data_IF_089014795693
#
_entry.id   IF_089014795693
#
_cell.length_a   1.000
_cell.length_b   1.000
_cell.length_c   1.000
_cell.angle_alpha   90.00
_cell.angle_beta   90.00
_cell.angle_gamma   90.00
#
_symmetry.space_group_name_H-M   'P 1'
#
loop_
_entity.id
_entity.type
_entity.pdbx_description
1 polymer ?
#
# COMPACT_ATOMS: atom_id res chain seq x y z
N UNK A 1 -10.03 -18.80 -5.70
CA UNK A 1 -9.82 -17.58 -5.90
C UNK A 1 -11.47 -17.02 -6.35
N UNK A 2 -11.68 -15.39 -5.87
CA UNK A 2 -13.55 -15.22 -5.95
C UNK A 2 -13.26 -13.65 -6.45
N UNK A 3 -14.20 -13.26 -7.05
CA UNK A 3 -14.16 -12.24 -8.52
C UNK A 3 -14.03 -10.80 -7.26
N UNK A 4 -14.02 -10.78 -6.12
CA UNK A 4 -13.64 -9.44 -5.13
C UNK A 4 -12.02 -9.64 -4.90
N UNK A 5 -11.48 -10.66 -5.20
CA UNK A 5 -9.42 -10.64 -4.31
C UNK A 5 -9.28 -10.21 -6.04
N UNK A 6 -9.78 -11.13 -7.24
CA UNK A 6 -8.96 -10.69 -8.31
C UNK A 6 -9.52 -8.90 -8.29
N UNK A 7 -10.80 -8.56 -8.73
CA UNK A 7 -10.26 -7.33 -8.66
C UNK A 7 -10.08 -6.47 -8.09
N UNK A 8 -9.48 -6.98 -6.58
CA UNK A 8 -9.21 -5.96 -5.30
C UNK A 8 -7.16 -5.77 -6.33
N UNK A 9 -6.72 -7.34 -6.44
CA UNK A 9 -6.01 -7.63 -7.49
C UNK A 9 -5.71 -6.70 -8.45
N UNK A 10 -6.11 -6.67 -9.32
CA UNK A 10 -6.10 -5.95 -10.39
C UNK A 10 -5.99 -4.45 -10.23
N UNK A 11 -6.58 -3.87 -9.08
CA UNK A 11 -7.26 -2.29 -8.90
C UNK A 11 -5.80 -2.05 -7.99
N UNK A 12 -4.86 -3.29 -7.35
CA UNK A 12 -3.67 -2.92 -6.84
C UNK A 12 -2.78 -2.89 -7.80
N UNK A 13 -2.60 -3.56 -9.23
CA UNK A 13 -1.76 -3.59 -9.91
C UNK A 13 -1.77 -2.22 -10.42
N UNK A 14 -3.07 -2.14 -11.21
CA UNK A 14 -3.21 -0.68 -11.63
C UNK A 14 -3.06 0.66 -10.84
N UNK A 15 -3.01 0.22 -9.62
CA UNK A 15 -2.18 1.49 -8.53
C UNK A 15 -0.87 1.56 -9.23
N UNK A 16 -0.42 0.47 -9.21
CA UNK A 16 1.10 0.54 -9.00
C UNK A 16 1.89 0.57 -10.72
N UNK A 17 0.78 0.90 -11.67
CA UNK A 17 0.98 0.90 -12.97
C UNK A 17 0.61 2.52 -13.23
N UNK A 18 0.10 3.23 -12.46
CA UNK A 18 -0.32 4.97 -12.71
C UNK A 18 0.95 5.01 -11.96
N UNK A 19 1.27 4.68 -11.15
CA UNK A 19 2.37 5.11 -10.44
C UNK A 19 4.28 5.01 -11.40
N UNK A 20 3.97 3.82 -11.33
CA UNK A 20 5.30 3.84 -12.47
C UNK A 20 5.31 4.50 -14.10
N UNK A 21 3.80 4.98 -14.46
CA UNK A 21 3.64 5.27 -15.89
C UNK A 21 3.97 7.22 -15.43
N UNK A 22 3.40 7.30 -14.26
CA UNK A 22 3.85 8.46 -13.79
C UNK A 22 5.48 9.08 -13.56
N UNK A 23 6.05 8.35 -13.38
CA UNK A 23 7.42 8.31 -13.10
C UNK A 23 8.08 7.92 -14.20
N UNK A 24 7.92 7.25 -15.09
CA UNK A 24 8.58 6.72 -16.57
C UNK A 24 8.30 7.92 -17.49
N UNK A 25 7.12 8.19 -17.77
CA UNK A 25 6.40 9.36 -18.86
C UNK A 25 6.71 10.62 -18.32
N UNK A 26 6.64 11.19 -17.46
CA UNK A 26 6.39 12.25 -16.74
C UNK A 26 7.95 12.86 -15.95
N UNK A 27 8.85 11.41 -15.87
CA UNK A 27 9.90 11.68 -15.46
C UNK A 27 10.14 12.48 -13.85
N UNK A 28 8.77 12.77 -12.99
CA UNK A 28 7.91 13.09 -11.69
C UNK A 28 7.92 12.63 -10.99
N UNK A 29 8.54 12.46 -9.71
CA UNK A 29 7.53 11.85 -8.20
C UNK A 29 7.06 13.07 -7.30
N UNK A 30 7.50 13.97 -7.38
CA UNK A 30 6.64 15.15 -7.04
C UNK A 30 5.31 14.93 -6.03
N UNK A 31 4.67 14.98 -4.92
CA UNK A 31 4.16 15.03 -4.42
C UNK A 31 4.12 13.13 -3.94
N UNK A 32 5.10 12.29 -4.18
CA UNK A 32 4.97 10.71 -3.86
C UNK A 32 6.12 10.92 -2.87
N UNK A 33 5.52 10.33 -1.24
CA UNK A 33 6.91 9.70 -0.33
C UNK A 33 7.47 8.71 -1.09
N UNK A 34 8.89 8.70 -0.67
CA UNK A 34 9.53 7.83 -0.41
C UNK A 34 9.66 6.81 0.59
N UNK A 35 9.07 7.55 1.75
CA UNK A 35 9.00 6.64 2.73
C UNK A 35 8.01 5.49 2.61
N UNK A 36 6.77 5.88 2.21
CA UNK A 36 5.63 5.07 2.19
C UNK A 36 5.96 3.97 0.91
N UNK A 37 6.74 4.35 -0.42
CA UNK A 37 7.27 3.13 -1.24
C UNK A 37 8.25 2.10 -0.47
N UNK A 38 9.23 2.74 0.39
CA UNK A 38 9.71 2.10 1.28
C UNK A 38 9.61 1.44 2.00
N UNK A 39 8.22 1.41 2.36
CA UNK A 39 7.73 0.85 3.38
C UNK A 39 6.70 -0.65 2.62
N UNK A 40 6.34 -0.45 1.83
CA UNK A 40 5.61 -1.15 0.99
C UNK A 40 6.75 -2.06 0.31
N UNK A 41 8.06 -1.52 0.05
CA UNK A 41 8.46 -2.78 -0.61
C UNK A 41 9.27 -3.75 0.41
N UNK A 42 8.99 -3.28 1.61
CA UNK A 42 9.36 -4.03 3.06
C UNK A 42 7.73 -4.87 3.60
N UNK A 43 7.07 -4.65 3.33
CA UNK A 43 5.74 -4.96 3.19
C UNK A 43 5.55 -6.73 1.96
N UNK A 44 6.12 -6.34 1.01
CA UNK A 44 6.22 -7.29 0.20
C UNK A 44 7.27 -8.11 0.37
N UNK A 45 8.66 -7.69 0.26
CA UNK A 45 9.67 -8.65 0.70
C UNK A 45 9.98 -9.59 1.86
N UNK A 46 8.62 -9.00 3.00
CA UNK A 46 8.50 -10.06 4.44
C UNK A 46 7.27 -11.03 3.72
N UNK A 47 6.30 -10.68 3.19
CA UNK A 47 4.63 -11.42 2.62
C UNK A 47 5.67 -12.30 1.66
N UNK A 48 5.96 -12.24 0.91
CA UNK A 48 5.96 -12.91 -0.17
C UNK A 48 7.52 -13.84 0.03
N UNK A 49 8.24 -13.71 1.35
CA UNK A 49 9.06 -15.12 1.68
C UNK A 49 8.93 -16.35 1.08
N UNK A 50 7.79 -16.85 1.24
CA UNK A 50 6.99 -17.94 0.73
C UNK A 50 7.38 -18.48 -0.79
N UNK A 51 7.28 -17.77 -1.62
CA UNK A 51 7.66 -17.74 -3.19
C UNK A 51 8.83 -18.56 -3.39
N UNK A 52 9.69 -19.16 -2.93
CA UNK A 52 10.29 -20.20 -3.10
C UNK A 52 10.62 -21.51 -2.16
N UNK A 53 8.99 -21.12 -1.40
CA UNK A 53 8.79 -22.31 -0.60
C UNK A 53 7.69 -23.09 -0.56
N UNK A 54 7.09 -22.91 -1.33
CA UNK A 54 5.28 -22.53 -1.47
C UNK A 54 4.71 -22.58 -3.01
N UNK A 55 4.69 -23.44 -3.83
CA UNK A 55 3.94 -23.12 -5.27
C UNK A 55 2.31 -23.76 -5.27
N UNK A 56 1.43 -22.02 -5.04
CA UNK A 56 0.23 -21.67 -5.15
C UNK A 56 -0.16 -22.18 -6.69
N UNK A 57 -0.01 -21.05 -7.60
CA UNK A 57 0.00 -21.24 -8.76
C UNK A 57 0.50 -20.30 -9.31
N UNK A 58 0.66 -20.53 -10.71
CA UNK A 58 1.62 -19.73 -11.61
C UNK A 58 1.10 -18.00 -11.56
N UNK A 59 -0.68 -17.64 -11.44
CA UNK A 59 -0.55 -16.54 -11.42
C UNK A 59 -0.46 -16.35 -10.19
N UNK A 60 -0.41 -16.51 -8.87
CA UNK A 60 -0.07 -16.24 -7.61
C UNK A 60 2.01 -16.05 -8.04
N UNK A 61 2.09 -16.92 -8.27
CA UNK A 61 4.07 -16.29 -8.06
C UNK A 61 4.40 -15.67 -9.40
N UNK A 62 3.47 -15.13 -10.73
CA UNK A 62 3.39 -13.92 -11.38
C UNK A 62 3.49 -12.73 -10.69
N UNK A 63 1.99 -12.00 -9.84
CA UNK A 63 1.73 -11.32 -9.15
C UNK A 63 2.55 -10.97 -8.18
N UNK A 64 3.42 -11.58 -7.77
CA UNK A 64 4.28 -11.52 -6.14
C UNK A 64 5.49 -11.06 -7.44
N UNK A 65 6.01 -11.60 -7.88
CA UNK A 65 7.60 -11.41 -8.64
C UNK A 65 7.10 -9.68 -9.42
N UNK A 66 5.96 -9.44 -9.75
CA UNK A 66 5.18 -7.82 -9.95
C UNK A 66 5.58 -6.60 -8.92
N UNK A 67 4.67 -7.55 -7.93
CA UNK A 67 4.46 -6.18 -6.90
C UNK A 67 5.76 -6.39 -5.78
N UNK A 68 7.35 -7.80 -6.01
CA UNK A 68 8.30 -7.02 -5.85
C UNK A 68 8.97 -6.17 -6.71
N UNK A 69 9.10 -6.65 -7.86
CA UNK A 69 10.07 -5.88 -8.79
C UNK A 69 9.09 -4.53 -8.62
N UNK A 70 8.29 -3.82 -9.03
CA UNK A 70 8.18 -2.74 -9.28
C UNK A 70 8.10 -1.99 -8.02
N UNK A 71 7.59 -2.90 -6.87
CA UNK A 71 8.19 -2.12 -5.53
C UNK A 71 9.59 -1.16 -5.07
N UNK A 72 10.47 -2.19 -5.42
CA UNK A 72 11.72 -2.07 -5.41
C UNK A 72 12.14 -1.46 -6.92
N UNK A 73 11.51 -0.96 -7.99
CA UNK A 73 12.10 -0.17 -9.32
C UNK A 73 11.73 1.06 -9.05
N UNK A 74 10.29 1.53 -8.43
CA UNK A 74 10.04 2.80 -7.82
C UNK A 74 10.87 3.49 -6.82
N UNK A 75 11.17 2.37 -5.65
CA UNK A 75 12.26 2.86 -4.70
C UNK A 75 13.87 3.30 -5.35
N UNK A 76 13.78 2.11 -6.45
CA UNK A 76 15.55 2.66 -7.09
C UNK A 76 15.22 4.12 -7.82
N UNK A 77 14.40 4.06 -8.70
CA UNK A 77 13.92 5.00 -9.29
C UNK A 77 13.82 6.53 -8.63
N UNK A 78 13.01 7.03 -7.40
CA UNK A 78 13.26 8.08 -6.41
C UNK A 78 14.40 7.84 -6.17
N UNK A 79 15.40 7.21 -5.82
CA UNK A 79 16.65 6.99 -5.31
C UNK A 79 17.76 7.21 -6.07
N UNK A 80 18.02 7.05 -7.18
CA UNK A 80 18.60 6.76 -7.98
C UNK A 80 18.92 7.63 -9.37
N UNK A 81 17.57 7.29 -10.21
CA UNK A 81 17.08 8.01 -11.18
C UNK A 81 17.86 9.79 -11.13
N UNK A 82 18.20 10.11 -11.89
CA UNK A 82 19.14 11.31 -11.77
C UNK A 82 17.99 12.90 -12.04
N UNK A 83 16.75 12.47 -12.79
CA UNK A 83 15.89 13.23 -13.47
C UNK A 83 14.94 13.01 -12.15
N UNK A 84 14.32 12.09 -11.59
CA UNK A 84 13.16 11.69 -10.72
C UNK A 84 13.38 12.25 -9.65
N UNK A 85 14.71 12.01 -8.88
CA UNK A 85 15.20 12.32 -7.68
C UNK A 85 15.10 14.10 -7.52
N UNK A 86 15.34 14.76 -8.32
CA UNK A 86 15.70 16.18 -8.42
C UNK A 86 14.14 17.02 -8.17
N UNK A 87 13.05 15.81 -8.62
CA UNK A 87 11.45 16.30 -8.18
C UNK A 87 10.77 15.30 -6.81
N UNK A 88 11.76 14.88 -6.29
CA UNK A 88 11.42 14.61 -4.56
C UNK A 88 11.62 15.64 -3.60
N UNK A 89 10.63 16.00 -3.05
CA UNK A 89 10.31 16.80 -2.00
C UNK A 89 11.11 16.62 -0.91
N UNK A 90 12.40 16.41 -0.24
CA UNK A 90 12.64 15.82 1.06
C UNK A 90 12.12 16.50 2.09
N UNK A 91 11.98 18.14 1.90
CA UNK A 91 11.65 18.70 2.88
C UNK A 91 10.21 18.77 3.56
N UNK A 92 9.19 17.89 2.45
CA UNK A 92 8.06 17.92 3.45
C UNK A 92 7.76 16.46 3.71
N UNK A 93 8.51 15.21 2.69
CA UNK A 93 8.62 13.89 3.67
C UNK A 93 9.65 13.67 4.82
N UNK A 94 9.31 14.30 6.09
CA UNK A 94 10.15 14.43 6.68
C UNK A 94 9.44 13.30 7.99
N UNK A 95 8.69 12.43 7.30
CA UNK A 95 8.09 11.02 8.45
C UNK A 95 8.78 10.26 8.68
N UNK A 96 8.85 10.07 9.93
CA UNK A 96 9.80 8.74 10.70
C UNK A 96 9.16 7.27 10.67
N UNK A 97 9.34 6.93 9.49
CA UNK A 97 8.80 5.66 9.36
C UNK A 97 9.08 4.67 10.28
N UNK A 98 10.28 4.98 10.77
CA UNK A 98 10.78 3.64 11.72
C UNK A 98 10.26 3.61 12.96
N UNK A 99 9.28 4.94 13.25
CA UNK A 99 8.17 4.70 14.75
C UNK A 99 6.88 4.20 13.98
N UNK A 100 6.68 3.40 12.88
CA UNK A 100 5.79 2.53 12.10
C UNK A 100 6.38 1.05 12.35
N UNK A 101 7.54 0.94 11.33
CA UNK A 101 8.37 -0.32 11.60
C UNK A 101 8.51 -1.28 13.12
N UNK A 102 8.77 -0.16 14.09
CA UNK A 102 9.05 -0.83 15.13
C UNK A 102 8.40 -1.34 16.58
N UNK A 103 6.89 -0.55 16.14
CA UNK A 103 5.92 -0.94 16.67
C UNK A 103 5.11 -1.97 15.98
N UNK A 104 5.30 -2.16 14.69
CA UNK A 104 4.85 -3.29 14.26
C UNK A 104 5.83 -4.67 14.04
N UNK A 105 7.01 -4.68 13.95
CA UNK A 105 7.77 -5.83 14.55
C UNK A 105 7.56 -6.11 15.88
N UNK A 106 7.54 -5.19 17.02
CA UNK A 106 7.11 -5.70 18.44
C UNK A 106 5.86 -6.60 18.63
N UNK A 107 4.51 -5.88 17.80
CA UNK A 107 3.38 -6.67 17.79
C UNK A 107 3.65 -7.55 16.77
N UNK A 108 4.20 -7.79 16.10
CA UNK A 108 3.96 -9.36 15.33
C UNK A 108 4.77 -10.38 16.02
N UNK A 109 5.59 -10.02 16.98
CA UNK A 109 6.18 -11.52 18.08
C UNK A 109 5.58 -11.19 18.88
N UNK A 110 4.95 -10.61 19.42
CA UNK A 110 3.77 -10.63 20.55
C UNK A 110 2.76 -10.92 20.60
N UNK A 111 1.86 -11.01 19.12
CA UNK A 111 0.43 -11.00 18.88
C UNK A 111 0.92 -11.61 17.16
N UNK A 112 1.05 -13.25 16.92
CA UNK A 112 0.76 -13.46 15.83
C UNK A 112 0.11 -14.87 15.61
N UNK A 113 -0.24 -15.61 15.32
CA UNK A 113 -0.82 -17.33 15.17
C UNK A 113 0.07 -18.17 15.46
N UNK A 114 1.32 -18.47 15.11
CA UNK A 114 1.99 -19.25 15.49
C UNK A 114 3.17 -19.03 15.47
N UNK A 115 4.62 -19.01 16.49
CA UNK A 115 6.04 -18.88 16.80
C UNK A 115 6.68 -19.47 15.52
N UNK A 116 6.28 -18.64 14.06
CA UNK A 116 7.04 -19.53 13.16
C UNK A 116 7.81 -18.41 12.71
N UNK A 117 9.03 -18.06 12.09
CA UNK A 117 9.71 -16.86 11.02
C UNK A 117 8.92 -16.93 10.14
N UNK A 118 8.30 -17.74 9.37
CA UNK A 118 7.35 -16.98 8.25
C UNK A 118 6.36 -16.74 8.38
N UNK A 119 5.46 -16.74 9.64
CA UNK A 119 4.00 -16.64 10.09
C UNK A 119 4.35 -15.11 11.04
N UNK A 120 5.45 -15.42 11.53
CA UNK A 120 5.85 -13.84 12.38
C UNK A 120 6.05 -12.96 11.16
N UNK A 121 6.99 -13.31 10.42
CA UNK A 121 6.96 -11.76 8.90
C UNK A 121 5.87 -11.56 7.98
N UNK A 122 4.54 -12.52 8.02
CA UNK A 122 3.64 -12.55 7.33
C UNK A 122 3.17 -11.53 7.90
N UNK A 123 2.63 -11.97 9.54
CA UNK A 123 2.23 -11.02 10.14
C UNK A 123 2.47 -9.52 10.51
N UNK A 124 4.22 -9.33 10.54
CA UNK A 124 4.32 -7.77 10.31
C UNK A 124 4.21 -7.37 9.32
N UNK A 125 4.33 -7.56 7.91
CA UNK A 125 3.60 -7.37 7.09
C UNK A 125 2.20 -6.62 6.70
N UNK A 126 1.76 -7.39 7.41
CA UNK A 126 0.03 -7.27 7.53
C UNK A 126 -0.24 -6.08 8.44
N UNK A 127 0.69 -5.95 9.82
CA UNK A 127 0.75 -4.80 10.54
C UNK A 127 1.14 -3.48 9.77
N UNK A 128 2.33 -3.72 9.29
CA UNK A 128 2.96 -2.45 8.66
C UNK A 128 2.07 -2.15 7.12
N UNK A 129 1.71 -3.10 6.18
CA UNK A 129 0.77 -2.04 5.11
C UNK A 129 -0.28 -1.95 5.93
N UNK A 130 -0.73 -2.13 6.85
CA UNK A 130 -1.99 -0.86 7.01
C UNK A 130 -1.47 0.44 7.78
N UNK A 131 -0.79 1.05 8.17
CA UNK A 131 -0.15 2.05 8.22
C UNK A 131 0.86 2.33 7.38
N UNK A 132 1.08 1.64 6.28
CA UNK A 132 2.02 2.10 5.63
C UNK A 132 2.09 3.17 4.80
N UNK A 133 1.00 4.00 4.49
CA UNK A 133 0.17 5.01 4.07
C UNK A 133 0.42 6.12 4.98
N UNK A 134 0.86 6.42 5.77
CA UNK A 134 0.96 7.34 6.91
C UNK A 134 1.80 8.69 6.12
N UNK A 135 3.12 7.99 5.98
CA UNK A 135 3.66 9.18 5.34
C UNK A 135 3.07 9.86 3.90
N UNK A 136 2.61 9.46 3.42
CA UNK A 136 1.79 9.75 2.10
C UNK A 136 0.71 10.40 2.11
N UNK A 137 0.22 9.81 3.20
CA UNK A 137 -0.92 11.16 3.87
C UNK A 137 -0.76 12.56 3.91
N UNK A 138 -0.02 12.25 5.25
CA UNK A 138 1.12 13.31 5.61
C UNK A 138 1.81 14.37 4.66
N UNK A 139 2.56 13.32 3.79
CA UNK A 139 2.83 14.20 2.34
C UNK A 139 1.75 15.36 1.65
N UNK A 140 0.78 14.70 1.37
CA UNK A 140 -0.34 15.08 1.16
C UNK A 140 -1.29 15.97 1.93
N UNK A 141 -1.10 16.01 3.06
CA UNK A 141 -1.61 17.20 3.75
C UNK A 141 -1.03 18.58 3.72
N UNK A 142 0.20 17.84 3.74
CA UNK A 142 1.38 19.18 3.59
C UNK A 142 1.75 19.84 2.14
N UNK A 143 1.52 19.09 1.51
CA UNK A 143 1.54 19.14 -0.15
C UNK A 143 0.18 19.90 -0.84
N UNK A 144 -0.28 21.36 -0.73
CA UNK A 144 -1.44 21.94 -1.32
C UNK A 144 -1.71 21.61 -2.37
N UNK A 145 -0.64 20.96 -3.35
CA UNK A 145 -1.17 21.15 -4.48
C UNK A 145 -0.56 19.70 -4.75
N UNK A 146 -2.20 18.88 -5.10
CA UNK A 146 -1.65 17.38 -5.45
C UNK A 146 -2.01 17.18 -6.54
N UNK A 147 -1.19 16.54 -7.20
CA UNK A 147 -1.19 16.15 -8.80
C UNK A 147 -2.59 14.94 -9.11
N UNK A 148 -3.18 15.33 -10.12
CA UNK A 148 -4.03 14.05 -10.32
C UNK A 148 -3.93 12.91 -10.22
N UNK A 149 -2.81 12.62 -11.10
CA UNK A 149 -2.07 11.18 -11.05
C UNK A 149 -1.41 10.65 -9.86
N UNK A 150 -1.48 11.26 -8.43
CA UNK A 150 -1.04 11.03 -7.40
C UNK A 150 -2.64 10.86 -6.48
N UNK A 151 -3.46 11.74 -6.68
CA UNK A 151 -4.56 11.41 -5.95
C UNK A 151 -5.26 10.25 -6.91
N UNK A 152 -5.24 9.83 -8.02
CA UNK A 152 -5.99 8.60 -8.56
C UNK A 152 -5.04 7.44 -8.29
N UNK A 153 -3.52 7.58 -7.89
CA UNK A 153 -3.13 6.68 -7.36
C UNK A 153 -3.51 6.05 -5.49
N UNK A 154 -3.49 7.08 -5.03
CA UNK A 154 -3.56 6.94 -3.77
C UNK A 154 -5.51 6.41 -3.42
N UNK A 155 -6.19 6.96 -4.04
CA UNK A 155 -7.74 6.43 -4.60
C UNK A 155 -7.59 4.81 -5.29
N UNK A 156 -6.70 4.41 -6.06
CA UNK A 156 -7.03 2.90 -6.32
C UNK A 156 -6.22 2.04 -5.20
N UNK A 157 -5.42 2.53 -4.23
CA UNK A 157 -4.30 1.88 -3.63
C UNK A 157 -5.83 2.22 -2.17
N UNK A 158 -6.18 2.68 -2.14
CA UNK A 158 -7.48 2.29 -1.02
C UNK A 158 -8.54 1.55 -1.52
N UNK A 159 -8.89 1.73 -2.74
CA UNK A 159 -9.74 0.94 -3.62
C UNK A 159 -9.78 -0.50 -3.30
N UNK A 160 -8.62 -1.07 -3.67
CA UNK A 160 -8.38 -2.07 -4.12
C UNK A 160 -8.36 -2.63 -2.03
N UNK A 161 -8.18 -2.19 -1.17
CA UNK A 161 -8.03 -2.59 0.21
C UNK A 161 -10.28 -3.04 0.44
N UNK A 162 -10.63 -1.79 -0.12
CA UNK A 162 -11.67 -1.86 0.18
C UNK A 162 -12.72 -2.98 -0.30
N UNK A 163 -12.24 -3.57 -1.93
CA UNK A 163 -12.90 -4.77 -1.93
C UNK A 163 -11.87 -5.62 -1.49
N UNK A 164 -10.96 -5.94 -0.70
CA UNK A 164 -10.14 -7.13 -0.02
C UNK A 164 -11.06 -6.64 1.51
N UNK A 165 -11.30 -6.11 2.03
CA UNK A 165 -12.94 -6.35 2.96
C UNK A 165 -13.99 -6.87 2.02
N UNK A 166 -14.60 -6.31 1.01
CA UNK A 166 -15.67 -7.53 0.62
C UNK A 166 -15.43 -8.66 0.24
N UNK A 167 -13.92 -9.12 0.00
CA UNK A 167 -13.40 -10.36 -0.53
C UNK A 167 -13.43 -11.36 0.87
N UNK A 168 -13.44 -11.13 2.69
CA UNK A 168 -13.30 -11.35 3.40
C UNK A 168 -14.29 -11.59 3.83
N UNK A 169 -15.41 -10.88 3.42
CA UNK A 169 -17.14 -10.71 4.57
C UNK A 169 -17.38 -11.68 3.12
N UNK A 170 -17.52 -11.95 2.01
CA UNK A 170 -17.79 -13.01 1.21
C UNK A 170 -17.36 -14.28 1.72
N UNK A 171 -15.92 -14.25 1.83
CA UNK A 171 -15.04 -15.44 2.36
C UNK A 171 -15.80 -16.49 3.93
N UNK A 172 -16.22 -15.15 4.55
CA UNK A 172 -16.53 -15.71 6.00
C UNK A 172 -18.21 -15.98 5.73
N UNK A 173 -19.18 -15.71 4.91
CA UNK A 173 -19.85 -16.37 5.07
C UNK A 173 -19.99 -17.85 3.98
N UNK A 174 -19.00 -17.71 2.95
CA UNK A 174 -19.23 -18.84 2.43
C UNK A 174 -18.20 -19.99 2.64
N UNK A 175 -17.20 -19.96 3.30
CA UNK A 175 -16.01 -20.62 3.94
C UNK A 175 -16.32 -21.45 5.06
N UNK A 176 -16.34 -22.40 5.51
CA UNK A 176 -16.52 -22.59 6.98
C UNK A 176 -15.12 -22.82 7.66
N UNK A 177 -15.29 -22.33 9.10
CA UNK A 177 -14.24 -21.77 10.31
C UNK A 177 -13.16 -20.55 9.37
N UNK A 178 -13.84 -19.45 8.79
CA UNK A 178 -12.72 -18.78 8.19
C UNK A 178 -12.81 -17.59 8.89
N UNK A 179 -11.90 -17.47 9.99
CA UNK A 179 -11.50 -16.19 10.91
C UNK A 179 -10.18 -15.77 11.67
N UNK A 180 -9.53 -14.84 10.54
CA UNK A 180 -8.31 -14.38 10.63
C UNK A 180 -8.35 -12.99 11.27
N UNK A 181 -9.01 -12.96 12.58
CA UNK A 181 -8.93 -11.82 13.28
C UNK A 181 -7.72 -10.53 12.43
N UNK A 182 -6.67 -11.06 12.65
CA UNK A 182 -5.02 -10.40 12.40
C UNK A 182 -5.59 -9.59 11.20
N UNK A 183 -5.81 -10.44 10.40
CA UNK A 183 -6.36 -9.60 8.89
C UNK A 183 -7.21 -8.73 8.74
N UNK A 184 -8.89 -9.14 9.61
CA UNK A 184 -9.65 -8.08 9.60
C UNK A 184 -9.54 -6.67 10.66
N UNK A 185 -8.80 -6.55 11.61
CA UNK A 185 -8.42 -5.41 12.32
C UNK A 185 -7.28 -5.04 11.44
N UNK A 186 -6.32 -5.62 10.93
CA UNK A 186 -5.36 -4.63 10.46
C UNK A 186 -5.82 -4.04 8.68
N UNK A 187 -6.88 -4.52 8.41
CA UNK A 187 -7.60 -4.58 6.96
C UNK A 187 -8.53 -3.05 7.51
N UNK A 188 -9.10 -3.11 9.05
CA UNK A 188 -10.09 -2.28 9.29
C UNK A 188 -9.75 -1.19 9.57
N UNK A 189 -8.08 -0.46 10.26
CA UNK A 189 -7.01 0.17 10.39
C UNK A 189 -6.65 0.90 9.15
N UNK A 190 -6.25 0.05 8.15
CA UNK A 190 -5.93 0.87 6.91
C UNK A 190 -7.05 1.54 6.62
N UNK A 191 -8.32 0.99 6.31
CA UNK A 191 -9.36 1.63 5.70
C UNK A 191 -9.87 2.51 6.69
N UNK A 192 -10.03 2.40 7.72
CA UNK A 192 -9.91 4.04 8.38
C UNK A 192 -8.97 5.25 8.06
N UNK A 193 -7.84 4.36 8.03
CA UNK A 193 -6.90 5.62 7.75
C UNK A 193 -6.90 6.13 5.99
N UNK A 194 -7.78 5.48 5.48
CA UNK A 194 -7.87 6.15 3.69
C UNK A 194 -9.17 6.85 4.08
N UNK A 195 -10.23 6.86 5.15
CA UNK A 195 -11.73 7.50 5.24
C UNK A 195 -11.55 9.07 4.79
N UNK A 196 -10.88 9.11 5.42
CA UNK A 196 -10.54 10.81 5.33
C UNK A 196 -9.62 11.71 4.18
N UNK A 197 -9.02 10.67 3.26
CA UNK A 197 -8.81 10.57 2.03
C UNK A 197 -9.84 10.38 1.24
N UNK A 198 -10.92 9.75 0.80
CA UNK A 198 -12.33 9.79 0.39
C UNK A 198 -12.23 10.92 0.31
N UNK A 199 -13.30 10.98 1.77
CA UNK A 199 -14.18 11.80 1.59
C UNK A 199 -13.70 13.20 1.34
N UNK A 200 -12.42 13.97 1.07
CA UNK A 200 -11.83 15.31 0.21
C UNK A 200 -11.88 14.52 -1.20
N UNK A 201 -11.20 13.33 -1.73
CA UNK A 201 -11.13 13.23 -2.90
C UNK A 201 -12.52 13.15 -3.65
N UNK A 202 -13.98 12.74 -3.21
CA UNK A 202 -15.20 12.40 -3.72
C UNK A 202 -15.27 13.72 -3.72
N UNK A 203 -15.46 14.99 -2.41
CA UNK A 203 -15.81 16.41 -2.66
C UNK A 203 -14.92 17.04 -3.70
N UNK A 204 -13.77 16.97 -3.75
CA UNK A 204 -13.25 17.68 -5.05
C UNK A 204 -13.44 17.11 -6.27
N UNK A 205 -14.00 16.41 -6.47
CA UNK A 205 -14.16 15.23 -8.07
C UNK A 205 -15.62 15.58 -8.29
N UNK A 206 -16.82 15.92 -7.03
CA UNK A 206 -17.83 16.16 -7.52
C UNK A 206 -17.98 17.55 -7.99
N UNK A 207 -16.42 18.49 -7.35
CA UNK A 207 -16.90 20.06 -7.87
C UNK A 207 -16.11 20.55 -8.76
N UNK A 208 -15.11 19.27 -9.57
CA UNK A 208 -14.46 20.28 -10.20
C UNK A 208 -13.00 20.71 -9.70
N UNK A 209 -13.03 20.48 -8.55
CA UNK A 209 -11.93 21.58 -7.67
C UNK A 209 -10.69 20.68 -7.64
N UNK A 210 -9.28 21.19 -7.49
CA UNK A 210 -8.36 20.70 -7.04
C UNK A 210 -8.10 19.79 -5.52
N UNK A 211 -7.42 18.81 -5.69
CA UNK A 211 -8.18 18.24 -3.98
C UNK A 211 -6.60 18.89 -3.32
N UNK A 212 -7.14 19.33 -1.91
CA UNK A 212 -6.52 19.81 -1.70
C UNK A 212 -7.24 19.12 0.46
N UNK A 213 -6.17 18.91 1.14
CA UNK A 213 -6.53 17.95 2.25
C UNK A 213 -6.04 19.03 3.49
N UNK A 214 -7.15 18.87 4.46
CA UNK A 214 -6.91 19.96 5.46
C UNK A 214 -5.71 20.25 6.02
N UNK A 215 -5.50 21.12 6.71
CA UNK A 215 -3.66 20.70 7.47
C UNK A 215 -4.11 20.50 8.99
#
# INVERSE_FOLDING_TARGET
MNIFRLAGDMTHLASVLVLLLKIHTIKSCAGVSLKTQELYALVFATRYLDIFTSYISFYNTIMKLIFLGSSFSIVWYIRRHKIVRRSYDKDQDTFRHLFLVLPCVVLALLINERFTLKEVMWTFSLYLEAVAILPQLVLLQRTRNIDNLTGQYVFLLGAYRSLYILNWIYRYFTEVHYVHWITWISGLVQTLLYADFFYYYFQSWKNNEKLHLPA
#
